data_IF_287019669573
#
_entry.id   IF_287019669573
#
_cell.length_a   1.000
_cell.length_b   1.000
_cell.length_c   1.000
_cell.angle_alpha   90.00
_cell.angle_beta   90.00
_cell.angle_gamma   90.00
#
_symmetry.space_group_name_H-M   'P 1'
#
loop_
_entity.id
_entity.type
_entity.pdbx_description
1 polymer ?
#
# COMPACT_ATOMS: atom_id res chain seq x y z
N UNK A 1 42.41 8.76 6.71
CA UNK A 1 42.77 7.61 6.10
C UNK A 1 42.00 6.51 7.38
N UNK A 2 40.79 6.87 7.30
CA UNK A 2 39.67 5.76 8.10
C UNK A 2 38.33 6.60 7.88
N UNK A 3 38.00 5.93 6.62
CA UNK A 3 36.35 6.29 5.77
C UNK A 3 35.18 5.76 6.24
N UNK A 4 34.99 7.43 6.54
CA UNK A 4 33.89 7.41 7.35
C UNK A 4 32.71 6.71 6.72
N UNK A 5 32.08 5.23 7.13
CA UNK A 5 31.31 5.10 6.72
C UNK A 5 30.13 5.51 6.90
N UNK A 6 29.35 6.26 5.96
CA UNK A 6 28.01 7.16 6.49
C UNK A 6 27.18 6.12 5.75
N UNK A 7 26.09 5.65 6.70
CA UNK A 7 24.94 4.98 6.95
C UNK A 7 23.93 5.79 5.99
N UNK A 8 23.67 4.83 4.75
CA UNK A 8 22.77 6.17 3.61
C UNK A 8 21.30 5.71 4.41
N UNK A 9 20.80 7.14 4.49
CA UNK A 9 19.47 7.22 5.11
C UNK A 9 18.14 6.01 5.27
N UNK A 10 18.53 5.41 4.57
CA UNK A 10 17.38 4.23 3.86
C UNK A 10 17.07 3.20 5.13
N UNK A 11 17.67 2.80 6.05
CA UNK A 11 17.85 1.62 7.07
C UNK A 11 16.53 1.34 7.66
N UNK A 12 15.90 2.46 7.69
CA UNK A 12 14.32 2.26 7.93
C UNK A 12 13.28 2.81 7.13
N UNK A 13 12.25 2.02 6.45
CA UNK A 13 11.78 2.78 5.27
C UNK A 13 10.53 3.77 6.50
N UNK A 14 11.27 5.01 6.27
CA UNK A 14 10.70 6.40 6.77
C UNK A 14 11.18 6.72 5.58
N UNK A 15 10.32 7.08 4.42
CA UNK A 15 10.44 8.33 3.18
C UNK A 15 10.36 9.15 3.70
N UNK A 16 11.79 9.97 3.91
CA UNK A 16 11.84 11.17 4.41
C UNK A 16 11.80 11.85 3.18
N UNK A 17 11.15 13.50 3.20
CA UNK A 17 10.96 14.44 2.31
C UNK A 17 12.16 14.67 1.63
N UNK A 18 11.76 13.46 0.15
CA UNK A 18 12.78 13.88 -1.44
C UNK A 18 12.33 14.66 -1.83
N UNK A 19 13.05 15.62 -2.46
CA UNK A 19 13.03 16.64 -3.29
C UNK A 19 12.91 16.56 -4.60
N UNK A 20 13.30 14.91 -5.19
CA UNK A 20 12.71 14.88 -6.45
C UNK A 20 11.43 13.67 -6.57
N UNK A 21 10.72 13.05 -7.46
CA UNK A 21 10.02 12.16 -8.12
C UNK A 21 10.73 10.90 -7.94
N UNK A 22 10.48 9.75 -7.09
CA UNK A 22 10.94 8.95 -6.89
C UNK A 22 10.39 7.60 -7.97
N UNK A 23 11.41 7.18 -8.35
CA UNK A 23 10.37 5.61 -9.67
C UNK A 23 10.28 4.81 -8.35
N UNK A 24 9.04 3.88 -8.41
CA UNK A 24 8.94 2.59 -7.44
C UNK A 24 8.25 1.63 -8.43
N UNK A 25 8.71 0.67 -8.82
CA UNK A 25 8.79 -0.89 -9.63
C UNK A 25 7.93 -1.56 -8.20
N UNK A 26 6.60 -1.92 -8.79
CA UNK A 26 5.75 -3.18 -8.39
C UNK A 26 5.55 -3.95 -8.99
N UNK A 27 5.83 -5.48 -8.44
CA UNK A 27 5.77 -6.93 -8.79
C UNK A 27 5.09 -7.30 -8.21
N UNK A 28 3.88 -8.11 -8.79
CA UNK A 28 2.77 -9.12 -8.00
C UNK A 28 3.46 -10.71 -8.74
N UNK A 29 3.53 -11.38 -8.29
CA UNK A 29 3.82 -13.08 -8.74
C UNK A 29 2.94 -14.04 -7.70
N UNK A 30 2.60 -15.03 -8.99
CA UNK A 30 2.44 -15.98 -8.37
C UNK A 30 3.29 -16.63 -7.26
N UNK A 31 2.74 -17.87 -6.50
CA UNK A 31 3.02 -18.80 -5.21
C UNK A 31 4.09 -19.11 -5.55
N UNK A 32 4.93 -19.40 -7.11
CA UNK A 32 6.26 -20.32 -7.35
C UNK A 32 6.84 -18.99 -7.90
N UNK A 33 6.70 -17.65 -7.74
CA UNK A 33 7.48 -16.58 -8.26
C UNK A 33 7.67 -17.00 -9.65
N UNK A 34 7.45 -17.91 -10.39
CA UNK A 34 7.35 -18.22 -11.92
C UNK A 34 6.76 -17.44 -12.84
N UNK A 35 5.65 -16.86 -12.58
CA UNK A 35 4.80 -16.15 -13.15
C UNK A 35 4.78 -14.43 -12.57
N UNK A 36 4.89 -13.45 -13.24
CA UNK A 36 4.21 -11.96 -12.88
C UNK A 36 3.20 -11.64 -13.43
N UNK A 37 2.18 -11.85 -12.84
CA UNK A 37 1.05 -11.34 -12.94
C UNK A 37 0.66 -9.91 -12.73
N UNK A 38 1.53 -8.78 -12.10
CA UNK A 38 1.51 -7.45 -12.30
C UNK A 38 3.31 -7.15 -12.18
N UNK A 39 3.32 -6.48 -13.47
CA UNK A 39 4.91 -5.16 -13.20
C UNK A 39 4.07 -4.02 -13.68
N UNK A 40 4.18 -2.55 -12.82
CA UNK A 40 3.80 -1.32 -12.59
C UNK A 40 5.20 -0.30 -12.42
N UNK A 41 5.46 0.44 -13.08
CA UNK A 41 6.23 1.21 -12.26
C UNK A 41 5.91 2.65 -12.56
N UNK A 42 5.69 3.38 -11.27
CA UNK A 42 5.10 4.78 -11.17
C UNK A 42 6.58 5.48 -10.69
N UNK A 43 6.38 6.87 -10.56
CA UNK A 43 6.63 7.99 -9.50
C UNK A 43 6.08 8.02 -8.34
N UNK A 44 6.56 8.32 -7.29
CA UNK A 44 6.27 8.97 -6.06
C UNK A 44 6.64 10.48 -5.97
N UNK A 45 5.95 11.08 -5.32
CA UNK A 45 6.11 12.86 -4.90
C UNK A 45 7.41 12.92 -4.37
N UNK A 46 8.03 12.04 -3.52
CA UNK A 46 8.55 12.21 -2.45
C UNK A 46 8.22 12.63 -0.97
N UNK A 47 6.83 13.02 -0.82
CA UNK A 47 6.37 13.80 0.14
C UNK A 47 6.31 12.30 1.26
N UNK A 48 6.33 12.58 2.43
CA UNK A 48 6.39 11.36 3.26
C UNK A 48 4.48 11.14 3.90
N UNK A 49 4.33 9.70 4.05
CA UNK A 49 3.05 9.52 4.63
C UNK A 49 2.44 7.77 3.91
N UNK A 50 1.74 7.76 3.24
CA UNK A 50 0.66 6.74 2.66
C UNK A 50 0.27 6.87 1.56
N UNK A 51 0.69 5.97 0.64
CA UNK A 51 0.53 5.56 -0.68
C UNK A 51 -0.13 4.54 -1.28
N UNK A 52 -1.52 4.28 -1.93
CA UNK A 52 -1.72 3.19 -2.55
C UNK A 52 -1.40 2.99 -3.61
N UNK A 53 -1.55 1.41 -3.68
CA UNK A 53 -1.06 0.86 -5.35
C UNK A 53 -2.32 0.22 -5.52
N UNK A 54 -3.23 0.81 -6.85
CA UNK A 54 -4.13 -0.42 -7.46
C UNK A 54 -4.02 -0.77 -8.61
N UNK A 55 -3.82 -1.92 -9.00
CA UNK A 55 -3.15 -2.37 -10.24
C UNK A 55 -4.67 -2.17 -11.20
N UNK A 56 -5.09 -1.69 -12.45
CA UNK A 56 -6.01 -1.60 -13.20
C UNK A 56 -5.43 -2.73 -14.10
N UNK A 57 -4.74 -3.52 -14.55
CA UNK A 57 -4.51 -4.63 -15.18
C UNK A 57 -3.96 -5.44 -14.64
N UNK A 58 -3.93 -6.73 -14.41
CA UNK A 58 -3.74 -7.66 -14.15
C UNK A 58 -3.74 -8.95 -15.16
N UNK A 59 -2.83 -9.71 -15.52
CA UNK A 59 -2.36 -10.16 -16.90
C UNK A 59 -3.87 -11.65 -16.43
N UNK A 60 -4.01 -11.94 -15.17
CA UNK A 60 -4.86 -12.85 -14.42
C UNK A 60 -5.69 -12.95 -13.44
N UNK A 61 -6.86 -13.25 -13.95
CA UNK A 61 -7.81 -13.00 -12.54
C UNK A 61 -6.97 -13.60 -10.91
N UNK A 62 -6.64 -13.14 -9.79
CA UNK A 62 -6.29 -14.46 -8.74
C UNK A 62 -7.53 -14.94 -8.35
N UNK A 63 -7.11 -16.48 -8.09
CA UNK A 63 -7.86 -17.53 -7.56
C UNK A 63 -7.80 -17.44 -6.00
N UNK A 64 -8.97 -16.89 -5.18
CA UNK A 64 -9.40 -17.46 -3.94
C UNK A 64 -8.69 -18.80 -2.99
N UNK A 65 -7.97 -18.77 -2.23
CA UNK A 65 -7.41 -19.49 -1.66
C UNK A 65 -5.79 -19.46 -1.99
N UNK A 66 -5.42 -19.02 -3.33
CA UNK A 66 -4.36 -18.76 -3.35
C UNK A 66 -3.35 -17.63 -3.10
N UNK A 67 -1.86 -18.49 -2.52
CA UNK A 67 -0.80 -16.81 -2.24
C UNK A 67 -0.33 -16.32 -3.18
N UNK A 68 -0.07 -15.25 -2.91
CA UNK A 68 0.85 -14.21 -4.05
C UNK A 68 2.08 -13.73 -3.84
N UNK A 69 2.82 -13.59 -4.18
CA UNK A 69 3.71 -12.38 -3.56
C UNK A 69 4.12 -10.99 -4.08
N UNK A 70 3.97 -9.84 -3.73
CA UNK A 70 4.15 -8.96 -3.91
C UNK A 70 5.31 -8.46 -3.67
N UNK A 71 5.88 -7.41 -4.39
CA UNK A 71 7.39 -6.55 -3.87
C UNK A 71 6.92 -5.40 -4.23
N UNK A 72 7.39 -4.14 -3.95
CA UNK A 72 8.22 -2.59 -4.20
C UNK A 72 9.25 -2.29 -3.92
N UNK A 73 9.89 -1.92 -4.85
CA UNK A 73 11.36 -1.38 -5.42
C UNK A 73 11.26 0.07 -5.35
N UNK A 74 11.93 0.62 -4.59
CA UNK A 74 12.17 2.06 -4.74
C UNK A 74 13.74 2.45 -5.64
N UNK A 75 13.69 2.72 -6.82
CA UNK A 75 14.66 2.67 -7.85
C UNK A 75 15.70 4.08 -7.81
N UNK A 76 16.22 4.41 -6.29
CA UNK A 76 17.67 5.30 -6.30
C UNK A 76 18.67 4.76 -6.55
N UNK A 77 18.74 3.83 -7.21
CA UNK A 77 20.62 3.46 -7.44
C UNK A 77 20.16 2.53 -9.57
N UNK A 78 20.31 3.15 -9.91
CA UNK A 78 20.02 2.66 -11.59
C UNK A 78 21.30 1.62 -12.19
N UNK A 79 22.33 1.70 -11.34
CA UNK A 79 23.32 1.50 -11.68
C UNK A 79 23.66 -0.66 -10.78
N UNK A 80 23.33 0.27 -9.63
CA UNK A 80 23.48 -1.06 -8.72
C UNK A 80 22.16 -1.78 -8.25
N UNK A 81 21.06 -2.16 -8.84
CA UNK A 81 20.19 -2.49 -8.43
C UNK A 81 19.40 -3.15 -7.21
N UNK A 82 20.78 -3.89 -6.79
CA UNK A 82 20.64 -4.65 -5.44
C UNK A 82 20.69 -3.94 -4.12
N UNK A 83 21.28 -2.78 -4.35
CA UNK A 83 21.05 -1.56 -3.65
C UNK A 83 19.32 -0.56 -3.44
N UNK A 84 19.02 -1.07 -4.21
CA UNK A 84 17.43 -0.41 -4.23
C UNK A 84 16.66 -0.92 -2.57
N UNK A 85 16.07 -0.12 -1.69
CA UNK A 85 15.19 -0.13 -0.52
C UNK A 85 13.78 -1.17 -1.56
N UNK A 86 13.76 -2.27 -1.03
CA UNK A 86 12.61 -3.30 -1.26
C UNK A 86 11.40 -3.86 -0.25
N UNK A 87 10.36 -3.49 0.24
CA UNK A 87 9.32 -4.44 0.52
C UNK A 87 8.63 -5.28 0.18
N UNK A 88 8.33 -5.97 0.76
CA UNK A 88 7.80 -7.29 0.18
C UNK A 88 6.66 -7.95 0.90
N UNK A 89 6.11 -8.71 0.73
CA UNK A 89 4.94 -9.44 1.58
C UNK A 89 4.22 -10.45 0.25
N UNK A 90 3.80 -11.81 1.03
CA UNK A 90 2.86 -12.66 0.65
C UNK A 90 1.39 -12.16 0.95
N UNK A 91 0.43 -12.15 0.26
CA UNK A 91 -0.90 -11.99 -0.04
C UNK A 91 -1.76 -13.15 0.12
N UNK A 92 -3.08 -13.72 0.33
CA UNK A 92 -4.04 -14.51 -0.17
C UNK A 92 -4.89 -13.56 -0.57
N UNK A 93 -5.16 -14.42 -1.47
CA UNK A 93 -6.64 -13.93 -2.23
C UNK A 93 -7.90 -14.55 -1.60
N UNK A 94 -8.50 -13.37 -0.06
CA UNK A 94 -9.98 -14.04 0.22
C UNK A 94 -10.94 -14.27 -0.85
N UNK A 95 -11.96 -15.46 -0.13
CA UNK A 95 -12.81 -14.78 -0.88
C UNK A 95 -13.88 -14.17 -0.48
N UNK A 96 -14.80 -13.51 -1.43
CA UNK A 96 -15.30 -12.51 -1.15
C UNK A 96 -16.37 -13.23 0.32
N UNK A 97 -16.67 -11.85 1.03
CA UNK A 97 -17.33 -12.32 2.25
C UNK A 97 -18.78 -12.17 1.85
N UNK A 98 -19.52 -12.76 2.47
CA UNK A 98 -21.31 -12.37 2.78
C UNK A 98 -21.62 -10.85 3.20
N UNK A 99 -22.23 -10.21 2.45
CA UNK A 99 -23.16 -9.00 2.94
C UNK A 99 -21.77 -7.91 2.55
N UNK A 100 -21.02 -8.30 1.51
CA UNK A 100 -20.39 -7.06 1.28
C UNK A 100 -21.46 -6.09 0.37
N UNK A 101 -22.19 -6.27 0.09
CA UNK A 101 -23.31 -4.95 -0.24
C UNK A 101 -23.29 -3.93 0.36
N UNK A 102 -22.73 -3.69 1.62
CA UNK A 102 -22.88 -2.04 2.25
C UNK A 102 -22.29 -1.62 1.96
N UNK A 103 -21.70 -0.30 2.17
CA UNK A 103 -21.35 0.65 1.67
C UNK A 103 -20.56 1.35 2.68
N UNK A 104 -19.67 2.32 2.03
CA UNK A 104 -18.76 3.22 3.01
C UNK A 104 -18.16 2.33 4.35
N UNK A 105 -18.14 2.88 5.33
CA UNK A 105 -17.89 2.42 7.02
C UNK A 105 -18.39 0.69 7.11
N UNK A 106 -20.04 0.67 6.90
CA UNK A 106 -20.08 -0.88 7.05
C UNK A 106 -20.10 -1.83 6.33
N UNK A 107 -19.04 -1.23 5.04
CA UNK A 107 -18.29 -2.47 4.06
C UNK A 107 -16.70 -2.48 4.40
N UNK A 108 -16.34 -1.53 5.22
CA UNK A 108 -15.25 -1.91 5.96
C UNK A 108 -15.08 -3.09 7.04
N UNK A 109 -16.31 -2.78 7.93
CA UNK A 109 -16.52 -3.51 8.88
C UNK A 109 -16.75 -4.80 8.63
N UNK A 110 -17.82 -4.82 7.67
CA UNK A 110 -17.60 -6.02 6.66
C UNK A 110 -16.41 -7.01 6.63
N UNK A 111 -15.28 -6.13 6.12
CA UNK A 111 -14.09 -7.08 5.53
C UNK A 111 -13.09 -6.82 6.56
N UNK A 112 -13.38 -6.50 8.09
CA UNK A 112 -12.41 -6.79 8.86
C UNK A 112 -13.19 -8.33 9.82
N UNK A 113 -14.33 -7.96 10.09
CA UNK A 113 -15.14 -8.96 10.81
C UNK A 113 -14.57 -10.45 9.65
N UNK A 114 -14.36 -10.49 8.45
CA UNK A 114 -14.20 -11.52 7.40
C UNK A 114 -12.81 -11.53 7.30
N UNK A 115 -12.09 -10.73 8.31
CA UNK A 115 -10.46 -10.88 8.52
C UNK A 115 -9.32 -10.39 7.56
N UNK A 116 -10.33 -9.61 6.38
CA UNK A 116 -9.68 -8.76 5.33
C UNK A 116 -9.33 -7.05 5.33
N UNK A 117 -8.68 -7.29 5.97
CA UNK A 117 -8.17 -6.00 6.30
C UNK A 117 -7.85 -5.07 5.88
N UNK A 118 -7.17 -5.22 4.82
CA UNK A 118 -6.72 -5.04 3.61
C UNK A 118 -7.57 -3.86 2.95
N UNK A 119 -8.65 -4.98 2.44
CA UNK A 119 -9.73 -4.08 2.01
C UNK A 119 -10.47 -2.94 2.32
N UNK A 120 -10.79 -3.13 3.78
CA UNK A 120 -10.86 -2.07 4.67
C UNK A 120 -10.15 -0.93 4.95
N UNK A 121 -9.51 -1.05 4.60
CA UNK A 121 -8.15 -0.27 5.05
C UNK A 121 -8.03 0.64 3.34
N UNK A 122 -8.29 -0.11 2.19
CA UNK A 122 -8.07 0.45 1.14
C UNK A 122 -9.28 1.49 0.81
N UNK A 123 -10.74 0.91 1.39
CA UNK A 123 -12.11 2.01 1.07
C UNK A 123 -11.92 2.99 1.62
N UNK A 124 -11.00 3.24 3.27
CA UNK A 124 -11.11 4.08 4.22
C UNK A 124 -10.24 5.00 3.72
N UNK A 125 -9.48 4.68 3.14
CA UNK A 125 -7.90 5.11 2.30
C UNK A 125 -8.51 6.48 1.04
N UNK A 126 -9.48 5.58 0.22
CA UNK A 126 -10.23 6.58 -1.06
C UNK A 126 -11.50 7.28 -0.03
N UNK A 127 -12.20 7.22 0.72
CA UNK A 127 -13.03 7.74 1.92
C UNK A 127 -12.52 8.91 1.89
N UNK A 128 -11.14 8.89 2.78
CA UNK A 128 -10.45 10.19 3.23
C UNK A 128 -9.92 10.92 2.26
N UNK A 129 -9.20 10.48 1.22
CA UNK A 129 -8.53 11.42 0.21
C UNK A 129 -9.60 11.54 -0.53
N UNK A 130 -10.57 11.41 -0.98
CA UNK A 130 -11.88 11.60 -2.05
C UNK A 130 -13.22 12.15 -1.37
N UNK A 131 -12.97 12.88 -0.01
CA UNK A 131 -13.96 13.26 1.14
C UNK A 131 -14.41 14.39 0.07
N UNK A 132 -16.06 14.26 0.07
CA UNK A 132 -16.24 16.00 -0.89
C UNK A 132 -16.35 17.25 -0.17
N UNK A 133 -16.74 16.92 1.49
CA UNK A 133 -16.87 18.06 2.17
C UNK A 133 -15.94 17.86 3.43
N UNK A 134 -16.21 18.85 4.30
CA UNK A 134 -15.26 18.97 5.66
C UNK A 134 -16.15 18.16 6.44
N UNK A 135 -17.36 17.50 6.73
CA UNK A 135 -17.99 16.91 7.22
C UNK A 135 -17.60 15.01 7.16
N UNK A 136 -17.85 15.03 5.54
CA UNK A 136 -16.73 13.69 5.02
C UNK A 136 -15.57 13.27 5.26
N UNK A 137 -14.67 14.59 5.52
CA UNK A 137 -13.22 14.24 5.92
C UNK A 137 -13.39 13.84 7.38
N UNK A 138 -14.13 14.76 7.93
CA UNK A 138 -14.13 14.48 9.47
C UNK A 138 -14.08 12.77 10.07
N UNK A 139 -15.28 12.30 9.49
CA UNK A 139 -16.42 11.08 9.16
C UNK A 139 -14.91 10.09 9.25
N UNK A 140 -14.50 10.43 7.57
CA UNK A 140 -13.38 8.94 7.31
C UNK A 140 -12.30 9.75 8.13
N UNK A 141 -11.79 10.09 8.51
CA UNK A 141 -10.47 10.70 9.50
C UNK A 141 -10.76 10.14 11.02
N UNK A 142 -12.03 9.93 11.01
CA UNK A 142 -11.84 8.90 12.58
C UNK A 142 -12.82 7.49 12.36
N UNK A 143 -12.67 7.07 11.24
CA UNK A 143 -13.13 6.04 10.79
C UNK A 143 -11.70 5.13 10.29
N UNK A 144 -11.19 5.67 9.86
CA UNK A 144 -9.84 5.72 9.35
C UNK A 144 -8.98 5.13 10.68
N UNK A 145 -8.58 6.35 11.65
CA UNK A 145 -8.27 5.92 12.89
C UNK A 145 -8.59 4.79 13.76
N UNK A 146 -9.51 4.86 14.08
CA UNK A 146 -10.14 3.25 14.42
C UNK A 146 -10.14 2.44 13.86
N UNK A 147 -9.89 2.29 12.42
CA UNK A 147 -9.75 0.91 11.85
C UNK A 147 -8.12 0.77 12.14
N UNK A 148 -7.36 1.25 12.02
CA UNK A 148 -5.59 1.11 11.77
C UNK A 148 -5.72 0.87 13.23
N UNK A 149 -6.19 1.72 14.62
CA UNK A 149 -5.51 1.06 15.78
C UNK A 149 -6.04 -0.58 16.02
N UNK A 150 -7.33 -0.63 15.36
CA UNK A 150 -7.54 -2.19 15.53
C UNK A 150 -7.10 -3.12 14.69
N UNK A 151 -6.40 -2.78 13.63
CA UNK A 151 -5.56 -3.96 13.11
C UNK A 151 -3.53 -4.03 13.47
N UNK A 152 -3.56 -2.69 14.50
CA UNK A 152 -2.06 -2.47 14.89
C UNK A 152 -1.55 -1.61 13.79
N UNK A 153 -1.91 -1.10 13.56
CA UNK A 153 -1.09 0.45 12.62
C UNK A 153 -1.21 1.54 12.85
N UNK A 154 -1.79 2.16 14.21
CA UNK A 154 -2.15 3.01 15.06
C UNK A 154 -0.89 4.11 14.76
N UNK A 155 -0.04 3.50 14.96
CA UNK A 155 1.11 4.42 14.54
C UNK A 155 0.95 5.57 13.18
N UNK A 156 0.38 5.17 11.85
CA UNK A 156 -0.24 5.18 10.72
C UNK A 156 -0.89 6.23 10.28
N UNK A 157 -1.75 6.41 11.67
CA UNK A 157 -3.10 6.78 11.82
C UNK A 157 -3.49 8.44 11.22
N UNK A 158 -2.58 9.18 11.93
CA UNK A 158 -1.93 10.55 11.76
C UNK A 158 -1.28 11.09 10.14
N UNK A 159 -0.69 9.49 9.75
CA UNK A 159 -0.15 9.68 8.35
C UNK A 159 -1.00 10.78 7.05
N UNK A 160 -0.62 11.42 6.45
CA UNK A 160 -1.27 11.72 5.26
C UNK A 160 -1.41 10.96 4.37
N UNK A 161 -2.69 10.63 3.69
CA UNK A 161 -2.79 9.77 2.30
C UNK A 161 -2.31 10.90 0.88
N UNK A 162 -0.94 10.49 0.61
CA UNK A 162 -0.50 11.04 -0.35
C UNK A 162 -1.05 11.11 -1.57
N UNK A 163 -1.42 9.54 -2.39
CA UNK A 163 -1.77 9.21 -3.71
C UNK A 163 -2.56 7.69 -3.20
N UNK A 164 -3.29 7.84 -4.19
CA UNK A 164 -3.49 6.05 -4.43
C UNK A 164 -3.73 6.43 -5.90
N UNK A 165 -2.64 5.42 -6.77
CA UNK A 165 -1.79 4.99 -7.79
C UNK A 165 -2.14 4.16 -8.33
N UNK A 166 -2.75 4.25 -9.71
CA UNK A 166 -3.82 3.37 -10.14
C UNK A 166 -3.04 3.11 -11.92
N UNK A 167 -2.77 1.89 -12.07
CA UNK A 167 -2.23 1.88 -12.92
C UNK A 167 -2.15 0.39 -13.80
#
# INVERSE_FOLDING_TARGET
MRDGYEIPPCASIQIGNTTEPTLVQFALKNEHGTEELVNATFEISGEAGVIGFQPITLSQELNAGESYYWQMTVRCDVDVPERNPIIDGWITRAEQPDGWQGRGFERAVTFLEAGIWQDAVTLLAQARLYASDATAAAIADEDWQVILEGVGLGDFANEPIVAIIQQ
#
